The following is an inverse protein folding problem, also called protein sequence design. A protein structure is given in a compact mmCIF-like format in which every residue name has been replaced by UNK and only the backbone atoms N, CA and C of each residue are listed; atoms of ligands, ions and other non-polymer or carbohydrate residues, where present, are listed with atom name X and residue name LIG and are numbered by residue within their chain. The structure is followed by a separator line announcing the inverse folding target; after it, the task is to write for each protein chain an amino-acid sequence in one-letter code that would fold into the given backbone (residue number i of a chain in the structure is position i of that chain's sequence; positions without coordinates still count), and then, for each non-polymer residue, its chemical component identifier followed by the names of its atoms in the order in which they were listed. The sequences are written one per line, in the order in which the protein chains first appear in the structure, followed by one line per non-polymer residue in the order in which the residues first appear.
data_IF_205211436986
#
_entry.id   IF_205211436986
#
_cell.length_a   1.000
_cell.length_b   1.000
_cell.length_c   1.000
_cell.angle_alpha   90.00
_cell.angle_beta   90.00
_cell.angle_gamma   90.00
#
_symmetry.space_group_name_H-M   'P 1'
#
loop_
_entity.id
_entity.type
_entity.pdbx_description
1 polymer ?
#
# COMPACT_ATOMS: atom_id res chain seq x y z
N UNK A 1 31.07 -27.75 -15.05
CA UNK A 1 29.25 -27.02 -13.74
C UNK A 1 28.79 -27.73 -13.38
N UNK A 2 29.22 -26.65 -11.95
CA UNK A 2 29.71 -26.57 -10.52
C UNK A 2 27.61 -27.29 -10.24
N UNK A 3 27.57 -28.35 -9.15
CA UNK A 3 26.65 -28.72 -8.56
C UNK A 3 25.99 -27.91 -7.44
N UNK A 4 24.41 -27.36 -7.64
CA UNK A 4 24.47 -26.92 -5.87
C UNK A 4 23.34 -27.42 -4.99
N UNK A 5 23.24 -27.88 -4.21
CA UNK A 5 22.69 -28.27 -3.18
C UNK A 5 21.29 -27.43 -3.22
N UNK A 6 20.45 -27.59 -3.08
CA UNK A 6 19.29 -26.20 -2.78
C UNK A 6 18.07 -27.55 -2.41
N UNK A 7 17.62 -27.23 -0.89
CA UNK A 7 16.43 -27.02 -0.17
C UNK A 7 15.27 -26.69 -0.45
N UNK A 8 14.74 -27.39 -1.22
CA UNK A 8 13.32 -27.31 -1.54
C UNK A 8 12.60 -26.69 0.03
N UNK A 9 11.91 -25.67 -0.56
CA UNK A 9 11.02 -25.19 0.61
C UNK A 9 9.13 -25.59 0.03
N UNK A 10 9.17 -25.99 -1.25
CA UNK A 10 7.99 -25.80 -1.21
C UNK A 10 7.91 -26.59 -2.89
N UNK A 11 7.07 -27.92 -3.46
CA UNK A 11 7.12 -28.12 -4.95
C UNK A 11 6.73 -26.91 -6.23
N UNK A 12 7.66 -27.52 -7.18
CA UNK A 12 7.76 -26.17 -8.50
C UNK A 12 6.94 -26.87 -8.91
N UNK A 13 5.94 -25.87 -9.41
CA UNK A 13 4.77 -26.52 -10.48
C UNK A 13 5.00 -25.71 -12.08
N UNK A 14 5.30 -26.86 -13.01
CA UNK A 14 4.75 -26.32 -14.46
C UNK A 14 6.96 -26.03 -14.99
N UNK A 15 6.88 -26.02 -15.82
CA UNK A 15 8.47 -26.04 -16.74
C UNK A 15 9.11 -24.48 -16.24
N UNK A 16 10.30 -24.92 -15.78
CA UNK A 16 11.54 -23.37 -15.02
C UNK A 16 11.87 -23.01 -16.29
N UNK A 17 11.63 -21.81 -16.45
CA UNK A 17 12.34 -20.84 -17.52
C UNK A 17 13.60 -20.22 -17.27
N UNK A 18 13.47 -19.72 -15.77
CA UNK A 18 14.96 -18.63 -15.28
C UNK A 18 14.71 -19.28 -14.01
N UNK A 19 16.52 -19.66 -13.07
CA UNK A 19 16.58 -19.30 -11.81
C UNK A 19 17.80 -17.96 -11.58
N UNK A 20 17.21 -17.77 -10.68
CA UNK A 20 18.28 -16.42 -9.87
C UNK A 20 18.59 -17.03 -8.13
N UNK A 21 19.93 -16.83 -8.38
CA UNK A 21 20.53 -16.96 -7.03
C UNK A 21 20.57 -15.54 -6.27
N UNK A 22 20.12 -15.79 -5.44
CA UNK A 22 20.53 -14.57 -4.88
C UNK A 22 21.06 -14.56 -3.23
N UNK A 23 21.77 -13.81 -2.89
CA UNK A 23 22.64 -13.67 -1.44
C UNK A 23 21.21 -12.73 -0.24
N UNK A 24 20.76 -13.32 0.57
CA UNK A 24 20.40 -12.48 1.63
C UNK A 24 21.30 -12.65 2.99
N UNK A 25 20.41 -11.64 3.94
CA UNK A 25 21.51 -11.69 5.49
C UNK A 25 21.70 -13.31 6.04
N UNK A 26 20.86 -13.60 5.90
CA UNK A 26 20.52 -15.08 6.34
C UNK A 26 20.93 -16.30 5.60
N UNK A 27 21.29 -15.69 4.29
CA UNK A 27 21.87 -17.12 3.82
C UNK A 27 21.81 -16.86 1.97
N UNK A 28 21.53 -18.29 1.34
CA UNK A 28 21.13 -17.98 0.12
C UNK A 28 19.94 -18.61 -0.57
N UNK A 29 19.14 -17.74 -1.59
CA UNK A 29 18.03 -18.10 -2.18
C UNK A 29 18.33 -18.59 -3.68
N UNK A 30 17.14 -19.25 -4.44
CA UNK A 30 17.06 -19.93 -5.57
C UNK A 30 15.93 -19.20 -6.04
N UNK A 31 15.70 -18.33 -6.83
CA UNK A 31 14.02 -18.37 -7.16
C UNK A 31 13.70 -18.95 -8.23
N UNK A 32 13.02 -19.53 -8.75
CA UNK A 32 12.35 -20.01 -10.17
C UNK A 32 11.09 -19.11 -10.58
N UNK A 33 11.62 -18.76 -12.21
CA UNK A 33 10.58 -18.44 -12.81
C UNK A 33 9.96 -19.50 -13.49
N UNK A 34 8.43 -20.46 -13.65
CA UNK A 34 7.88 -21.21 -14.04
C UNK A 34 6.97 -20.25 -15.15
N UNK A 35 6.50 -21.30 -16.09
CA UNK A 35 5.87 -21.36 -17.34
C UNK A 35 4.55 -22.40 -16.72
N UNK A 36 3.75 -22.23 -17.68
CA UNK A 36 2.80 -22.91 -17.60
C UNK A 36 1.68 -23.10 -16.50
N UNK A 37 2.02 -22.48 -15.37
CA UNK A 37 1.35 -22.81 -13.73
C UNK A 37 -0.36 -22.56 -14.00
N UNK A 38 -0.94 -23.59 -13.95
CA UNK A 38 -2.55 -23.55 -13.95
C UNK A 38 -3.17 -22.61 -12.56
N UNK A 39 -3.79 -21.34 -13.15
CA UNK A 39 -4.10 -20.54 -12.25
C UNK A 39 -5.62 -21.59 -11.47
N UNK A 40 -6.06 -21.52 -10.34
CA UNK A 40 -6.32 -22.19 -9.49
C UNK A 40 -7.65 -20.56 -9.54
N UNK A 41 -9.03 -20.94 -10.11
CA UNK A 41 -9.48 -19.76 -9.87
C UNK A 41 -9.95 -19.91 -8.65
N UNK A 42 -10.33 -18.90 -7.56
CA UNK A 42 -11.08 -19.19 -6.72
C UNK A 42 -12.81 -18.54 -6.54
N UNK A 43 -14.14 -19.58 -6.32
CA UNK A 43 -14.96 -19.30 -6.23
C UNK A 43 -15.59 -17.90 -6.12
N UNK A 44 -16.02 -17.18 -7.16
CA UNK A 44 -16.69 -16.23 -7.87
C UNK A 44 -18.07 -16.01 -6.19
N UNK A 45 -17.62 -15.26 -5.25
CA UNK A 45 -18.46 -14.58 -4.24
C UNK A 45 -19.50 -13.62 -4.44
N UNK A 46 -19.81 -13.28 -5.76
CA UNK A 46 -20.92 -11.97 -6.77
C UNK A 46 -20.57 -10.98 -6.10
N UNK A 47 -19.05 -10.28 -4.99
CA UNK A 47 -18.95 -9.24 -4.17
C UNK A 47 -18.27 -8.54 -4.44
N UNK A 48 -18.14 -7.06 -4.84
CA UNK A 48 -17.91 -6.00 -5.46
C UNK A 48 -17.21 -4.85 -3.69
N UNK A 49 -15.66 -4.21 -3.65
CA UNK A 49 -15.91 -3.11 -3.32
C UNK A 49 -14.64 -2.45 -3.04
N UNK A 50 -14.75 -1.13 -3.22
CA UNK A 50 -13.62 -0.15 -2.86
C UNK A 50 -12.62 -0.38 -1.70
N UNK A 51 -11.34 0.48 -2.13
CA UNK A 51 -10.75 0.06 -0.32
C UNK A 51 -9.96 1.51 -1.01
N UNK A 52 -9.76 2.20 0.54
CA UNK A 52 -9.33 3.19 0.60
C UNK A 52 -7.87 2.76 1.47
N UNK A 53 -6.99 3.22 1.22
CA UNK A 53 -5.43 2.97 1.97
C UNK A 53 -4.99 4.21 2.43
N UNK A 54 -4.82 3.92 4.20
CA UNK A 54 -3.93 5.10 4.81
C UNK A 54 -2.85 4.44 5.82
N UNK A 55 -2.73 5.84 6.35
CA UNK A 55 -1.20 5.72 7.07
C UNK A 55 -1.87 5.45 8.77
N UNK A 56 -2.85 6.11 9.02
CA UNK A 56 -3.69 5.13 10.43
C UNK A 56 -4.60 4.36 10.34
N UNK A 57 -5.21 3.71 9.40
CA UNK A 57 -5.34 2.35 9.30
C UNK A 57 -4.58 1.79 8.13
N UNK A 58 -4.41 0.61 7.71
CA UNK A 58 -3.67 0.31 6.63
C UNK A 58 -4.76 0.26 5.09
N UNK A 59 -6.06 0.35 5.20
CA UNK A 59 -7.17 0.11 4.61
C UNK A 59 -8.83 0.29 5.21
N UNK A 60 -9.69 0.80 4.45
CA UNK A 60 -10.91 0.35 4.74
C UNK A 60 -11.33 0.16 3.60
N UNK A 61 -12.52 -0.94 3.69
CA UNK A 61 -13.25 -1.00 2.80
C UNK A 61 -14.31 -0.43 2.73
N UNK A 62 -15.35 -0.87 1.54
CA UNK A 62 -16.40 -0.15 1.35
C UNK A 62 -17.72 -0.84 2.05
N UNK A 63 -17.05 -1.82 2.90
CA UNK A 63 -18.28 -2.36 3.56
C UNK A 63 -17.95 -2.27 5.02
N UNK A 64 -16.88 -1.12 5.01
CA UNK A 64 -16.82 -0.63 6.51
C UNK A 64 -15.28 -1.55 7.22
N UNK A 65 -15.41 -3.12 6.64
CA UNK A 65 -14.04 -3.15 7.12
C UNK A 65 -12.95 -2.45 7.37
N UNK A 66 -12.29 -2.93 8.48
CA UNK A 66 -10.62 -2.10 8.57
C UNK A 66 -9.66 -2.96 9.02
N UNK A 67 -8.57 -2.85 8.42
CA UNK A 67 -7.21 -3.11 8.51
C UNK A 67 -6.69 -2.50 9.12
N UNK A 68 -5.47 -2.80 10.01
CA UNK A 68 -4.79 -2.09 10.98
C UNK A 68 -3.46 -2.02 10.22
N UNK A 69 -2.78 -0.84 10.52
CA UNK A 69 -1.73 -0.46 9.85
C UNK A 69 -0.41 -1.21 10.91
N UNK A 70 0.40 -2.26 10.47
CA UNK A 70 1.27 -2.54 11.56
C UNK A 70 2.51 -1.81 11.83
N UNK A 71 2.69 -0.73 11.12
CA UNK A 71 3.60 -0.16 11.05
C UNK A 71 5.21 -0.70 11.54
N UNK A 72 5.31 -1.75 10.80
CA UNK A 72 6.71 -2.71 11.34
C UNK A 72 8.08 -1.65 11.32
N UNK A 73 8.51 -1.24 10.74
CA UNK A 73 9.34 -0.15 10.41
C UNK A 73 9.33 0.74 11.56
N UNK A 74 8.56 1.53 11.81
CA UNK A 74 8.35 2.37 12.84
C UNK A 74 8.71 1.85 14.58
N UNK A 75 7.70 0.51 14.76
CA UNK A 75 8.16 -0.11 15.76
C UNK A 75 9.55 -0.33 15.98
N UNK A 76 10.18 -0.65 14.73
CA UNK A 76 11.83 -1.34 14.70
C UNK A 76 13.09 -0.18 14.41
N UNK A 77 12.37 1.16 14.47
CA UNK A 77 13.18 2.37 14.08
C UNK A 77 14.45 2.35 14.92
N UNK A 78 13.95 2.76 16.31
CA UNK A 78 14.96 2.25 17.56
C UNK A 78 15.94 1.36 17.26
N UNK A 79 15.76 0.25 17.11
CA UNK A 79 16.45 -1.23 17.08
C UNK A 79 17.63 -0.60 15.64
N UNK A 80 17.02 -0.81 14.86
CA UNK A 80 17.87 -0.35 13.37
C UNK A 80 18.50 1.07 13.70
N UNK A 81 18.06 2.00 13.73
CA UNK A 81 19.15 3.29 14.13
C UNK A 81 20.48 2.50 15.50
N UNK A 82 20.00 2.07 16.51
CA UNK A 82 21.01 2.32 17.02
C UNK A 82 21.93 0.40 16.22
N UNK A 83 21.78 -0.21 15.53
CA UNK A 83 22.17 -1.04 15.05
C UNK A 83 23.45 -0.55 13.76
N UNK A 84 22.29 0.93 12.83
CA UNK A 84 23.57 1.58 12.29
C UNK A 84 24.12 2.34 12.83
N UNK A 85 24.23 2.69 14.05
CA UNK A 85 25.49 3.60 14.75
C UNK A 85 26.11 2.54 15.16
N UNK A 86 26.05 1.53 15.29
CA UNK A 86 27.20 0.20 15.87
C UNK A 86 27.94 -0.20 14.70
N UNK A 87 27.37 0.00 13.06
CA UNK A 87 28.12 0.00 12.05
C UNK A 87 29.10 1.02 11.73
N UNK A 88 28.46 2.19 11.87
CA UNK A 88 29.22 3.73 11.46
C UNK A 88 30.34 3.71 12.98
N UNK A 89 30.24 3.35 13.91
CA UNK A 89 31.56 3.34 14.69
C UNK A 89 32.16 2.05 14.66
N UNK A 90 32.70 1.45 13.92
CA UNK A 90 33.34 0.47 13.72
C UNK A 90 34.83 1.20 12.25
N UNK A 91 35.43 0.30 12.27
CA UNK A 91 36.77 0.79 11.21
C UNK A 91 36.15 0.42 10.08
N UNK A 92 36.29 0.86 8.91
CA UNK A 92 36.01 0.20 7.56
C UNK A 92 36.86 -0.90 7.43
N UNK A 93 36.65 -2.00 6.64
CA UNK A 93 37.53 -2.86 6.32
C UNK A 93 37.78 -4.42 7.33
N UNK A 94 37.01 -3.87 8.67
CA UNK A 94 37.57 -4.52 9.64
C UNK A 94 36.40 -5.58 9.88
N UNK A 95 36.72 -6.80 10.51
CA UNK A 95 35.56 -8.25 10.73
C UNK A 95 34.88 -7.73 11.82
N UNK A 96 34.99 -6.74 12.35
CA UNK A 96 33.78 -6.24 13.58
C UNK A 96 32.57 -5.14 12.98
N UNK A 97 33.19 -4.90 11.97
CA UNK A 97 32.54 -3.86 10.97
C UNK A 97 31.55 -4.84 9.62
N UNK A 98 32.10 -6.11 9.63
CA UNK A 98 31.44 -6.76 8.81
C UNK A 98 30.31 -7.31 9.52
N UNK A 99 30.47 -8.11 10.62
CA UNK A 99 29.59 -8.95 11.43
C UNK A 99 28.46 -7.74 11.95
N UNK A 100 28.97 -6.75 12.64
CA UNK A 100 27.91 -5.60 13.04
C UNK A 100 26.75 -5.04 11.14
N UNK A 101 27.42 -4.76 10.43
CA UNK A 101 26.87 -4.86 9.13
C UNK A 101 25.62 -5.92 8.32
N UNK A 102 26.05 -7.09 8.86
CA UNK A 102 25.36 -8.40 8.67
C UNK A 102 24.33 -8.55 9.97
N UNK A 103 24.75 -8.16 11.55
CA UNK A 103 23.56 -8.24 12.01
C UNK A 103 22.34 -7.06 12.10
N UNK A 104 22.82 -6.10 11.18
CA UNK A 104 21.68 -4.71 10.28
C UNK A 104 21.03 -5.19 9.53
N UNK A 105 21.86 -5.78 8.57
CA UNK A 105 21.16 -6.29 7.50
C UNK A 105 20.44 -7.51 7.85
N UNK A 106 20.30 -8.18 8.98
CA UNK A 106 19.26 -9.02 9.35
C UNK A 106 18.16 -8.58 9.71
N UNK A 107 18.27 -7.12 10.57
CA UNK A 107 17.23 -6.61 11.23
C UNK A 107 16.10 -6.05 10.36
N UNK A 108 17.14 -5.40 9.08
CA UNK A 108 16.03 -4.86 7.72
C UNK A 108 15.47 -6.13 6.87
N UNK A 109 16.04 -6.78 6.85
CA UNK A 109 15.49 -8.49 6.34
C UNK A 109 14.58 -8.72 7.23
N UNK A 110 14.30 -8.90 8.75
CA UNK A 110 13.48 -9.12 9.19
C UNK A 110 11.92 -8.25 9.32
N UNK A 111 12.22 -6.71 9.26
CA UNK A 111 11.21 -6.01 8.87
C UNK A 111 10.88 -5.99 7.45
N UNK A 112 11.92 -5.91 6.51
CA UNK A 112 10.94 -6.43 5.24
C UNK A 112 10.39 -7.50 5.07
N UNK A 113 10.65 -8.82 5.88
CA UNK A 113 9.89 -10.09 5.70
C UNK A 113 8.34 -10.32 6.27
N UNK A 114 8.41 -8.99 7.19
CA UNK A 114 7.25 -9.06 8.14
C UNK A 114 5.91 -8.52 8.04
N UNK A 115 6.57 -7.00 6.85
CA UNK A 115 5.69 -6.50 5.94
C UNK A 115 5.36 -7.10 4.59
N UNK A 116 6.37 -7.51 4.03
CA UNK A 116 5.50 -8.86 3.07
C UNK A 116 4.56 -9.71 3.15
N UNK A 117 4.66 -10.43 4.52
CA UNK A 117 4.13 -11.05 4.97
C UNK A 117 2.25 -10.66 5.30
N UNK A 118 2.15 -9.63 5.96
CA UNK A 118 1.10 -8.77 6.08
C UNK A 118 0.55 -8.33 5.03
N UNK A 119 1.34 -8.05 3.71
CA UNK A 119 0.75 -7.42 2.48
C UNK A 119 0.14 -9.08 1.81
N UNK A 120 1.27 -10.06 1.69
CA UNK A 120 0.73 -11.17 1.36
C UNK A 120 -0.78 -11.96 1.94
N UNK A 121 -1.07 -11.56 3.14
CA UNK A 121 -2.26 -12.22 4.03
C UNK A 121 -3.01 -11.06 3.46
N UNK A 122 -2.84 -9.75 4.09
CA UNK A 122 -4.23 -8.65 3.27
C UNK A 122 -4.64 -9.07 2.27
N UNK A 123 -3.70 -8.94 0.94
CA UNK A 123 -3.83 -9.61 -0.25
C UNK A 123 -5.05 -10.78 -0.54
N UNK A 124 -4.19 -10.98 -0.03
CA UNK A 124 -5.42 -13.18 0.14
C UNK A 124 -6.66 -12.77 0.72
N UNK A 125 -6.54 -12.45 1.75
CA UNK A 125 -7.87 -12.05 2.56
C UNK A 125 -9.27 -11.91 1.32
N UNK A 126 -9.13 -10.41 0.83
CA UNK A 126 -9.49 -9.52 -0.28
C UNK A 126 -9.49 -10.14 -1.27
N UNK A 127 -8.75 -10.72 -1.68
CA UNK A 127 -8.97 -12.06 -2.79
C UNK A 127 -10.36 -13.10 -2.82
N UNK A 128 -10.36 -13.50 -1.37
CA UNK A 128 -10.90 -14.34 -1.30
C UNK A 128 -12.70 -13.73 -1.02
N UNK A 129 -12.32 -12.44 -0.50
CA UNK A 129 -13.93 -12.18 -0.47
C UNK A 129 -14.49 -11.46 -1.23
N UNK A 130 -13.82 -10.83 -2.49
CA UNK A 130 -14.48 -9.76 -3.55
C UNK A 130 -13.86 -10.52 -4.82
N UNK A 131 -14.78 -10.15 -5.54
CA UNK A 131 -14.66 -11.13 -6.97
C UNK A 131 -13.79 -9.32 -8.03
N UNK A 132 -14.07 -8.40 -7.56
CA UNK A 132 -13.99 -7.26 -8.24
C UNK A 132 -13.40 -6.18 -7.16
N UNK A 133 -12.14 -5.52 -6.73
CA UNK A 133 -11.77 -4.69 -6.05
C UNK A 133 -11.07 -3.19 -6.68
N UNK A 134 -11.91 -2.31 -6.27
CA UNK A 134 -11.59 -0.87 -7.19
C UNK A 134 -10.61 -0.67 -5.94
N UNK A 135 -9.51 0.63 -6.51
CA UNK A 135 -8.24 1.43 -6.05
C UNK A 135 -8.40 2.52 -6.33
N UNK A 136 -7.91 3.30 -5.56
CA UNK A 136 -7.17 4.85 -6.18
C UNK A 136 -5.82 4.53 -7.24
N UNK A 137 -5.59 4.89 -8.16
CA UNK A 137 -4.77 5.38 -8.92
C UNK A 137 -3.42 6.13 -7.66
N UNK A 138 -3.06 6.01 -6.62
CA UNK A 138 -2.25 6.21 -6.00
C UNK A 138 -1.09 6.73 -6.80
N UNK A 139 -0.32 7.36 -6.79
CA UNK A 139 1.13 7.37 -6.91
C UNK A 139 2.11 8.25 -5.58
N UNK A 140 2.85 7.22 -4.90
CA UNK A 140 3.00 6.84 -3.53
C UNK A 140 4.46 7.93 -3.70
N UNK A 141 5.23 7.67 -5.10
CA UNK A 141 6.48 8.66 -5.60
C UNK A 141 6.10 10.24 -5.62
N UNK A 142 5.13 10.52 -5.78
CA UNK A 142 4.65 11.76 -5.74
C UNK A 142 3.70 12.71 -4.65
N UNK A 143 3.57 11.71 -3.60
CA UNK A 143 2.80 11.78 -2.07
C UNK A 143 4.48 11.48 -1.27
N UNK A 144 5.81 11.16 -1.54
CA UNK A 144 6.79 11.11 -1.25
C UNK A 144 7.51 12.06 -1.16
N UNK A 145 7.47 12.81 -2.60
CA UNK A 145 8.29 13.85 -3.02
C UNK A 145 8.77 14.87 -1.62
N UNK A 146 10.15 14.76 -1.90
CA UNK A 146 10.43 16.56 -0.72
C UNK A 146 10.06 17.46 -1.43
N UNK A 147 9.82 18.61 -0.21
CA UNK A 147 9.68 19.98 -0.50
C UNK A 147 10.71 20.25 -1.23
N UNK A 148 10.27 21.61 -2.30
CA UNK A 148 11.28 22.59 -2.63
C UNK A 148 11.79 23.52 -2.05
N UNK A 149 12.96 24.12 -2.06
CA UNK A 149 13.63 25.44 -0.92
C UNK A 149 12.71 26.24 -1.48
N UNK A 150 12.39 26.50 -0.25
CA UNK A 150 11.77 28.05 -0.03
C UNK A 150 12.96 29.35 -0.07
N UNK A 151 13.45 30.41 -0.95
CA UNK A 151 14.37 31.25 -0.92
C UNK A 151 13.60 32.39 0.34
N UNK A 152 14.59 32.92 0.53
CA UNK A 152 14.54 33.62 2.01
C UNK A 152 14.12 34.73 1.26
N UNK A 153 12.55 35.50 1.67
CA UNK A 153 11.96 36.70 0.59
C UNK A 153 13.24 38.15 1.10
N UNK A 154 13.56 37.99 2.25
CA UNK A 154 13.98 39.08 3.10
C UNK A 154 16.11 39.53 2.61
N UNK A 155 16.24 38.57 1.50
CA UNK A 155 17.76 38.65 0.85
C UNK A 155 18.98 38.15 1.41
N UNK A 156 18.45 37.78 2.42
CA UNK A 156 20.14 36.89 4.00
C UNK A 156 20.86 36.02 3.02
N UNK A 157 20.36 35.46 1.73
CA UNK A 157 21.05 34.36 0.92
C UNK A 157 20.37 33.09 2.36
N UNK A 158 19.52 33.11 3.01
CA UNK A 158 19.03 32.17 3.26
C UNK A 158 17.88 31.08 3.20
N UNK A 159 17.68 29.87 3.21
CA UNK A 159 16.11 29.00 3.06
C UNK A 159 15.11 29.46 4.28
N UNK A 160 14.03 29.81 4.05
CA UNK A 160 12.49 29.87 4.86
C UNK A 160 12.31 27.94 5.32
N UNK A 161 11.95 27.85 6.43
CA UNK A 161 11.23 26.54 6.47
C UNK A 161 10.30 26.17 5.82
N UNK A 162 10.59 25.27 4.95
CA UNK A 162 9.36 24.74 4.17
C UNK A 162 9.31 23.16 4.60
N UNK A 163 9.11 22.53 5.93
CA UNK A 163 8.75 21.63 6.04
C UNK A 163 8.89 20.10 6.17
N UNK A 164 10.30 20.37 5.54
CA UNK A 164 11.02 19.47 5.25
C UNK A 164 10.84 18.15 6.13
N UNK A 165 11.05 18.06 7.54
CA UNK A 165 11.81 17.73 8.77
C UNK A 165 10.13 16.88 8.89
N UNK A 166 8.85 17.58 8.69
CA UNK A 166 7.82 16.91 8.79
C UNK A 166 7.28 16.29 8.03
N UNK A 167 7.51 16.63 7.07
CA UNK A 167 7.19 15.86 5.33
C UNK A 167 8.11 14.59 5.55
N UNK A 168 9.67 14.56 6.00
CA UNK A 168 10.92 13.73 6.15
C UNK A 168 9.89 12.24 6.84
N UNK A 169 9.13 13.04 7.86
CA UNK A 169 7.99 12.13 9.18
C UNK A 169 7.41 10.91 8.20
N UNK A 170 6.29 12.22 7.81
CA UNK A 170 5.28 11.59 6.55
C UNK A 170 5.70 10.52 5.89
N UNK A 171 6.74 10.81 4.89
CA UNK A 171 7.39 9.84 3.84
C UNK A 171 8.00 8.48 4.32
N UNK A 172 8.12 8.74 5.83
CA UNK A 172 8.41 7.09 6.63
C UNK A 172 8.07 6.55 6.42
N UNK A 173 6.47 6.85 6.99
CA UNK A 173 5.11 6.11 7.20
C UNK A 173 4.69 5.91 5.80
N UNK A 174 4.99 6.29 4.99
CA UNK A 174 4.42 5.69 3.54
C UNK A 174 5.24 4.69 2.98
N UNK A 175 6.57 4.85 3.58
CA UNK A 175 7.79 3.63 2.56
C UNK A 175 7.23 2.31 3.82
N UNK A 176 7.17 3.04 4.75
CA UNK A 176 6.49 1.82 5.90
C UNK A 176 5.37 1.16 5.51
N UNK A 177 4.03 1.76 4.71
CA UNK A 177 2.85 1.16 4.50
C UNK A 177 3.27 0.47 3.31
N UNK A 178 3.96 0.95 2.43
CA UNK A 178 4.26 0.48 0.62
C UNK A 178 3.00 0.06 -0.07
N UNK A 179 2.33 0.93 0.33
CA UNK A 179 1.19 1.01 -0.73
C UNK A 179 1.18 0.44 -2.47
N UNK A 180 2.56 0.62 -2.66
CA UNK A 180 3.03 0.53 -4.40
C UNK A 180 3.04 -1.04 -4.31
N UNK A 181 3.69 -1.49 -3.01
CA UNK A 181 4.02 -3.00 -3.22
C UNK A 181 3.03 -3.64 -2.94
N UNK A 182 1.95 -3.21 -2.26
CA UNK A 182 0.80 -4.17 -1.54
C UNK A 182 -0.30 -4.10 -2.98
N UNK A 183 -0.30 -2.73 -3.67
CA UNK A 183 -1.11 -2.99 -4.61
C UNK A 183 -0.68 -3.48 -5.63
N UNK A 184 0.28 -4.01 -5.75
CA UNK A 184 0.99 -5.16 -7.51
C UNK A 184 0.62 -5.98 -7.18
N UNK A 185 0.93 -6.53 -5.63
CA UNK A 185 0.62 -7.74 -4.89
C UNK A 185 -0.85 -8.33 -5.31
N UNK A 186 -1.79 -7.26 -5.06
CA UNK A 186 -3.07 -7.64 -5.13
C UNK A 186 -3.59 -8.02 -6.47
N UNK A 187 -3.04 -6.63 -7.13
CA UNK A 187 -3.40 -7.05 -8.96
C UNK A 187 -2.79 -8.44 -8.97
N UNK A 188 -2.11 -8.71 -8.83
CA UNK A 188 -1.05 -10.45 -9.42
C UNK A 188 -2.37 -11.41 -8.64
N UNK A 189 -2.33 -11.43 -7.30
CA UNK A 189 -3.14 -12.21 -7.06
C UNK A 189 -4.40 -12.55 -7.12
N UNK A 190 -5.21 -11.24 -7.95
CA UNK A 190 -6.51 -10.98 -8.27
C UNK A 190 -6.42 -11.86 -9.49
N UNK A 191 -5.33 -11.58 -10.39
CA UNK A 191 -5.30 -12.02 -11.17
C UNK A 191 -5.35 -13.57 -11.90
N UNK A 192 -4.41 -14.40 -10.96
CA UNK A 192 -4.10 -15.89 -10.15
C UNK A 192 -5.32 -16.35 -10.16
N UNK A 193 -6.11 -15.44 -9.44
CA UNK A 193 -7.57 -16.19 -8.79
C UNK A 193 -8.65 -15.89 -9.94
N UNK A 194 -8.55 -15.49 -10.92
CA UNK A 194 -9.51 -14.69 -12.04
C UNK A 194 -10.69 -13.98 -11.89
N UNK A 195 -10.18 -13.10 -11.05
CA UNK A 195 -10.27 -11.61 -10.40
C UNK A 195 -9.78 -10.79 -10.32
N UNK A 196 -10.33 -9.65 -10.36
CA UNK A 196 -10.09 -8.27 -11.14
C UNK A 196 -9.92 -7.26 -10.04
N UNK A 197 -8.64 -6.41 -10.19
CA UNK A 197 -7.90 -5.67 -9.59
C UNK A 197 -8.88 -3.64 -10.62
N UNK A 198 -9.34 -2.57 -10.37
CA UNK A 198 -9.93 -1.92 -11.00
C UNK A 198 -9.34 -0.35 -10.27
N UNK A 199 -7.97 0.52 -11.00
CA UNK A 199 -7.76 1.47 -10.87
C UNK A 199 -9.01 2.87 -10.78
N UNK A 200 -9.40 3.66 -10.25
CA UNK A 200 -9.95 4.64 -10.07
C UNK A 200 -9.04 6.14 -10.47
N UNK A 201 -10.09 7.38 -10.63
CA UNK A 201 -9.19 8.32 -10.51
C UNK A 201 -9.02 8.63 -9.11
N UNK A 202 -8.11 9.08 -7.77
CA UNK A 202 -7.73 9.55 -7.02
C UNK A 202 -8.81 11.43 -6.66
N UNK A 203 -8.78 11.83 -7.51
CA UNK A 203 -8.88 13.24 -7.50
C UNK A 203 -10.53 13.29 -6.62
N UNK A 204 -10.54 14.19 -5.11
CA UNK A 204 -11.63 14.61 -4.61
C UNK A 204 -12.17 12.81 -4.12
N UNK A 205 -11.91 12.04 -4.20
CA UNK A 205 -12.58 10.73 -3.35
C UNK A 205 -12.80 11.04 -2.07
N UNK A 206 -11.89 11.36 -0.87
CA UNK A 206 -12.10 11.94 0.36
C UNK A 206 -12.82 13.02 0.55
N UNK A 207 -13.36 13.90 -0.54
CA UNK A 207 -14.10 14.90 -0.05
C UNK A 207 -15.79 14.61 -0.70
N UNK A 208 -15.51 14.01 -2.13
CA UNK A 208 -16.82 13.94 -2.85
C UNK A 208 -17.65 12.51 -1.58
N UNK A 209 -19.34 13.12 -1.73
CA UNK A 209 -20.41 12.58 -0.35
C UNK A 209 -20.57 11.11 -0.99
N UNK A 210 -19.85 9.98 -0.54
CA UNK A 210 -20.90 8.61 -1.05
C UNK A 210 -22.25 8.25 -1.49
N UNK A 211 -23.32 8.99 -1.02
CA UNK A 211 -24.36 9.12 -0.79
C UNK A 211 -24.96 10.06 -2.10
N UNK A 212 -24.90 11.17 -2.22
CA UNK A 212 -24.96 12.31 -3.35
C UNK A 212 -23.99 12.73 -4.32
N UNK A 213 -23.40 12.51 -4.11
CA UNK A 213 -21.85 13.07 -4.78
C UNK A 213 -21.60 14.57 -4.34
N UNK A 214 -22.22 15.03 -3.37
CA UNK A 214 -21.77 16.62 -3.34
C UNK A 214 -20.50 16.66 -2.58
N UNK A 215 -19.83 17.72 -3.15
CA UNK A 215 -18.50 17.80 -2.52
C UNK A 215 -18.35 18.85 -1.17
N UNK A 216 -17.62 18.14 0.09
CA UNK A 216 -17.82 18.79 1.19
C UNK A 216 -16.51 18.66 0.99
N UNK A 217 -16.19 19.78 1.69
CA UNK A 217 -14.64 20.33 1.95
C UNK A 217 -14.43 20.09 3.46
N UNK A 218 -13.38 19.75 3.59
CA UNK A 218 -12.69 19.09 4.96
C UNK A 218 -11.48 18.93 5.21
N UNK A 219 -11.36 19.43 6.17
CA UNK A 219 -9.25 19.66 6.59
C UNK A 219 -8.96 17.64 7.06
N UNK A 220 -7.48 17.60 6.74
CA UNK A 220 -7.14 16.43 6.94
C UNK A 220 -7.75 16.00 8.43
N UNK A 221 -7.85 16.97 9.29
CA UNK A 221 -7.70 16.51 10.47
C UNK A 221 -9.52 15.70 10.99
N UNK A 222 -10.19 16.42 10.23
CA UNK A 222 -11.77 15.85 10.19
C UNK A 222 -11.92 14.24 9.81
N UNK A 223 -12.08 13.56 10.64
CA UNK A 223 -12.44 12.10 10.39
C UNK A 223 -13.99 11.73 9.81
N UNK A 224 -14.89 12.37 9.98
CA UNK A 224 -16.19 12.11 10.25
C UNK A 224 -16.77 13.11 8.77
N UNK A 225 -17.24 12.23 7.84
CA UNK A 225 -17.68 12.54 6.52
C UNK A 225 -19.57 13.14 7.42
N UNK A 226 -19.62 14.59 7.05
CA UNK A 226 -20.77 15.02 7.71
C UNK A 226 -21.42 15.81 5.98
N UNK A 227 -22.27 14.96 5.50
CA UNK A 227 -22.86 15.37 4.56
C UNK A 227 -23.88 16.42 4.71
N UNK A 228 -24.23 17.96 4.08
CA UNK A 228 -24.89 18.76 4.43
C UNK A 228 -26.05 18.87 3.22
N UNK A 229 -26.08 17.92 2.41
CA UNK A 229 -26.87 17.77 0.83
C UNK A 229 -27.91 16.73 1.77
N UNK A 230 -27.02 15.79 2.01
CA UNK A 230 -28.51 14.16 2.16
C UNK A 230 -28.32 13.47 3.38
N UNK A 231 -27.65 14.67 4.19
CA UNK A 231 -27.17 13.85 5.88
C UNK A 231 -26.65 13.33 6.15
N UNK A 232 -25.66 12.50 5.19
CA UNK A 232 -25.12 11.13 5.33
C UNK A 232 -23.86 11.32 6.38
N UNK A 233 -24.03 10.74 6.97
CA UNK A 233 -22.65 10.48 8.24
C UNK A 233 -21.85 9.55 8.63
N UNK A 234 -20.60 9.41 8.01
CA UNK A 234 -19.84 8.30 8.18
C UNK A 234 -18.45 8.69 8.46
N UNK A 235 -17.32 7.50 8.97
CA UNK A 235 -16.26 7.58 9.01
C UNK A 235 -15.77 8.06 7.41
N UNK A 236 -14.76 9.39 7.28
CA UNK A 236 -14.25 9.54 6.08
C UNK A 236 -13.26 9.00 5.30
N UNK A 237 -12.39 7.71 5.57
CA UNK A 237 -12.29 6.70 5.10
C UNK A 237 -13.13 5.66 4.58
N UNK A 238 -14.09 5.70 5.35
CA UNK A 238 -15.30 4.69 4.53
C UNK A 238 -16.06 5.25 3.52
N UNK A 239 -16.50 6.35 3.94
CA UNK A 239 -17.02 7.36 2.50
C UNK A 239 -16.12 7.19 1.60
N UNK A 240 -14.73 7.21 1.65
CA UNK A 240 -14.01 7.26 0.57
C UNK A 240 -13.54 6.10 -0.37
N UNK A 241 -13.48 5.12 0.62
CA UNK A 241 -14.14 3.75 0.00
C UNK A 241 -15.39 3.13 -0.65
N UNK A 242 -16.51 3.48 -0.18
CA UNK A 242 -17.77 3.88 -0.80
C UNK A 242 -17.43 4.43 -2.23
N UNK A 243 -16.90 5.30 -2.30
CA UNK A 243 -16.98 6.66 -3.19
C UNK A 243 -16.17 6.02 -4.30
N UNK A 244 -15.04 5.29 -4.13
CA UNK A 244 -13.82 4.76 -4.95
C UNK A 244 -14.78 3.35 -5.87
N UNK A 245 -15.56 2.71 -5.00
CA UNK A 245 -16.64 1.54 -5.42
C UNK A 245 -17.45 1.92 -6.31
N UNK A 246 -18.42 3.19 -6.47
CA UNK A 246 -19.16 3.56 -6.78
C UNK A 246 -18.44 4.16 -8.31
N UNK A 247 -17.12 5.20 -8.41
CA UNK A 247 -16.61 5.38 -9.22
C UNK A 247 -16.38 4.19 -10.38
N UNK A 248 -16.23 2.73 -9.49
CA UNK A 248 -15.27 1.91 -10.52
C UNK A 248 -16.29 1.11 -11.42
N UNK A 249 -17.37 1.33 -10.83
CA UNK A 249 -18.48 0.16 -10.92
C UNK A 249 -19.11 1.44 -11.89
N UNK A 250 -19.18 2.58 -12.54
CA UNK A 250 -19.63 3.18 -12.79
C UNK A 250 -18.76 3.05 -14.37
N UNK A 251 -17.18 3.39 -14.62
CA UNK A 251 -16.22 3.12 -15.30
C UNK A 251 -16.70 1.70 -16.13
N UNK A 252 -17.55 0.29 -15.45
CA UNK A 252 -17.34 -0.82 -15.63
C UNK A 252 -18.87 -0.58 -16.32
N UNK A 253 -19.90 0.11 -16.46
CA UNK A 253 -21.19 0.90 -16.78
C UNK A 253 -21.88 -0.27 -16.24
N UNK A 254 -21.75 -0.74 -14.53
CA UNK A 254 -22.57 -1.06 -13.99
C UNK A 254 -23.40 -0.19 -13.21
N UNK A 255 -24.93 -0.80 -13.02
CA UNK A 255 -25.83 0.23 -12.32
C UNK A 255 -25.70 0.06 -11.08
N UNK A 256 -25.35 1.25 -10.44
CA UNK A 256 -24.96 1.53 -9.09
C UNK A 256 -26.09 0.98 -8.30
N UNK A 257 -25.88 0.37 -7.50
CA UNK A 257 -26.84 -0.22 -6.74
C UNK A 257 -27.80 0.30 -5.61
N UNK A 258 -29.16 -0.28 -5.93
CA UNK A 258 -29.93 0.55 -5.63
C UNK A 258 -30.23 0.69 -3.93
N UNK A 259 -29.29 2.01 -3.28
CA UNK A 259 -29.43 2.43 -2.25
C UNK A 259 -28.67 3.95 -1.40
N UNK A 260 -27.96 4.55 -3.18
CA UNK A 260 -27.81 6.19 -2.98
C UNK A 260 -28.94 6.05 -3.78
N UNK A 261 -29.93 6.99 -2.81
CA UNK A 261 -31.09 8.13 -3.63
C UNK A 261 -30.12 8.95 -4.45
N UNK A 262 -30.27 8.62 -5.53
CA UNK A 262 -28.98 9.58 -6.53
C UNK A 262 -30.13 10.51 -6.83
N UNK A 263 -30.47 11.98 -6.41
CA UNK A 263 -31.49 12.75 -6.98
C UNK A 263 -30.42 13.25 -7.84
N UNK A 264 -30.98 13.52 -9.51
CA UNK A 264 -29.98 14.01 -10.85
C UNK A 264 -30.44 15.60 -10.22
N UNK A 265 -29.26 16.08 -9.98
CA UNK A 265 -29.28 17.79 -9.97
C UNK A 265 -29.74 18.16 -11.07
N UNK A 266 -31.15 18.85 -10.67
CA UNK A 266 -31.95 20.05 -11.29
C UNK A 266 -31.41 20.38 -12.67
N UNK A 267 -31.59 20.51 -13.51
CA UNK A 267 -31.26 20.75 -14.54
C UNK A 267 -31.18 22.42 -14.58
N UNK A 268 -30.48 23.46 -15.09
CA UNK A 268 -30.48 24.67 -15.86
C UNK A 268 -29.31 24.56 -16.98
#
# INVERSE_FOLDING_TARGET
MGRLAVRWSRPVEGPRKTGTVSREADGWYVSFSCAEVLTQPLPLPDQETGIDVGLQVFLVTADGDIVENPRHYRKSEHALKKANKRVSRRKKGSKRRAKAAHQCAKQHQHVRRQRQDFHHKTALSLVRQYDVIYVEAIQPANLSRRPEPKPDENGNGGSEHNGARRKAGLNKSIHDAGWRHFLSLLTFKAACAGKRVEAVNPAYTSQDCSGCGERIQKSLSVRTHVCTNCGLMLDRDENAAKHIQWRGQRLRGVPAMAGATNREPAGL
#
